data_IF_740001988165
#
_entry.id   IF_740001988165
#
_cell.length_a   1.000
_cell.length_b   1.000
_cell.length_c   1.000
_cell.angle_alpha   90.00
_cell.angle_beta   90.00
_cell.angle_gamma   90.00
#
_symmetry.space_group_name_H-M   'P 1'
#
loop_
_entity.id
_entity.type
_entity.pdbx_description
1 polymer ?
#
# COMPACT_ATOMS: atom_id res chain seq x y z
N UNK A 1 -1.24 2.93 12.95
CA UNK A 1 -0.44 1.61 12.92
C UNK A 1 0.66 2.19 13.91
N UNK A 2 0.58 1.75 14.83
CA UNK A 2 1.95 1.74 16.16
C UNK A 2 2.78 0.62 15.71
N UNK A 3 3.48 1.21 14.75
CA UNK A 3 4.73 -0.23 14.17
C UNK A 3 5.48 -0.51 14.61
N UNK A 4 5.92 0.29 15.96
CA UNK A 4 7.21 0.12 17.23
C UNK A 4 6.81 -1.14 17.81
N UNK A 5 7.41 -1.47 18.32
CA UNK A 5 7.09 -2.52 19.66
C UNK A 5 7.16 -1.78 21.15
N UNK A 6 6.01 -1.97 21.75
CA UNK A 6 5.58 -1.46 23.03
C UNK A 6 6.68 -0.20 23.92
N UNK A 7 7.59 -1.23 24.10
CA UNK A 7 8.90 -0.45 24.94
C UNK A 7 9.40 0.54 24.23
N UNK A 8 9.28 0.51 22.06
CA UNK A 8 10.06 1.49 22.08
C UNK A 8 9.60 3.39 22.36
N UNK A 9 10.50 4.02 22.50
CA UNK A 9 10.93 5.37 23.46
C UNK A 9 10.38 6.40 21.63
N UNK A 10 9.77 6.77 21.25
CA UNK A 10 9.97 8.11 20.09
C UNK A 10 10.01 9.51 20.69
N UNK A 11 11.34 10.22 20.49
CA UNK A 11 11.34 11.40 20.73
C UNK A 11 11.86 12.25 19.68
N UNK A 12 11.08 13.50 18.89
CA UNK A 12 11.06 14.72 17.92
C UNK A 12 10.73 15.77 18.08
N UNK A 13 11.78 16.83 18.16
CA UNK A 13 11.17 17.89 18.33
C UNK A 13 10.48 18.65 17.29
N UNK A 14 10.57 17.52 16.45
CA UNK A 14 10.06 18.06 14.97
C UNK A 14 9.24 17.04 13.70
N UNK A 15 8.67 16.94 13.76
CA UNK A 15 8.44 15.67 12.43
C UNK A 15 7.52 16.28 10.98
N UNK A 16 7.39 16.25 10.10
CA UNK A 16 6.50 17.21 9.33
C UNK A 16 6.67 16.47 7.95
N UNK A 17 5.67 16.63 7.08
CA UNK A 17 5.76 15.84 5.54
C UNK A 17 4.39 17.02 5.20
N UNK A 18 5.41 17.69 3.95
CA UNK A 18 5.08 18.49 3.11
C UNK A 18 4.51 19.71 3.83
N UNK A 19 5.11 19.83 4.73
CA UNK A 19 4.18 21.19 5.64
C UNK A 19 3.49 20.90 6.82
N UNK A 20 3.02 19.66 6.85
CA UNK A 20 1.76 18.78 7.60
C UNK A 20 2.65 18.47 9.17
N UNK A 21 2.26 19.11 10.15
CA UNK A 21 3.43 18.39 11.76
C UNK A 21 2.16 17.16 11.94
N UNK A 22 3.05 16.07 11.69
CA UNK A 22 2.96 14.78 11.78
C UNK A 22 2.56 14.50 14.10
N UNK A 23 3.05 15.28 14.54
CA UNK A 23 2.54 14.98 16.10
C UNK A 23 1.85 15.34 16.58
N UNK A 24 1.25 16.45 15.84
CA UNK A 24 -0.23 16.69 16.45
C UNK A 24 -1.64 16.19 15.85
N UNK A 25 -1.23 15.20 14.73
CA UNK A 25 -2.22 14.79 13.85
C UNK A 25 -2.77 13.52 14.72
N UNK A 26 -4.30 13.44 14.91
CA UNK A 26 -5.25 12.47 15.14
C UNK A 26 -5.20 10.99 13.98
N UNK A 27 -5.66 9.66 15.22
CA UNK A 27 -5.19 8.91 13.95
C UNK A 27 -6.03 8.57 12.88
N UNK A 28 -7.21 9.43 13.35
CA UNK A 28 -8.07 9.62 11.57
C UNK A 28 -7.41 10.22 10.59
N UNK A 29 -6.53 11.40 10.46
CA UNK A 29 -6.21 12.03 10.26
C UNK A 29 -4.80 11.21 9.63
N UNK A 30 -4.35 10.54 10.64
CA UNK A 30 -2.87 9.77 10.03
C UNK A 30 -3.17 8.74 9.27
N UNK A 31 -4.43 8.00 9.36
CA UNK A 31 -5.19 7.35 8.59
C UNK A 31 -5.51 8.21 7.05
N UNK A 32 -5.59 9.13 7.13
CA UNK A 32 -5.86 9.62 5.35
C UNK A 32 -4.56 10.20 4.95
N UNK A 33 -3.49 10.30 5.78
CA UNK A 33 -2.35 10.38 5.29
C UNK A 33 -1.59 9.29 4.19
N UNK A 34 -1.98 7.77 5.03
CA UNK A 34 -1.02 7.00 5.24
C UNK A 34 -2.24 6.34 3.59
N UNK A 35 -1.12 5.59 3.13
CA UNK A 35 -1.63 5.08 1.40
C UNK A 35 -1.73 6.40 0.82
N UNK A 36 -2.17 7.57 0.82
CA UNK A 36 -2.30 8.74 -0.13
C UNK A 36 -1.45 9.72 -0.10
N UNK A 37 -0.42 9.67 0.59
CA UNK A 37 0.50 10.73 0.61
C UNK A 37 2.08 10.18 1.31
N UNK A 38 2.03 9.17 2.36
CA UNK A 38 2.69 8.06 2.65
C UNK A 38 2.89 6.89 2.48
N UNK A 39 3.41 6.14 2.16
CA UNK A 39 3.33 4.34 1.97
C UNK A 39 4.39 3.88 3.01
N UNK A 40 4.16 2.81 2.88
CA UNK A 40 5.73 1.81 3.80
C UNK A 40 5.84 0.57 2.72
N UNK A 41 7.28 0.19 2.50
CA UNK A 41 7.62 -1.05 2.12
C UNK A 41 8.02 -1.88 3.02
N UNK A 42 7.68 -2.70 3.51
CA UNK A 42 8.43 -3.54 5.04
C UNK A 42 9.97 -4.35 4.56
N UNK A 43 10.36 -4.71 5.85
CA UNK A 43 12.40 -5.29 4.98
C UNK A 43 12.21 -6.73 4.58
N UNK A 44 10.58 -7.05 4.75
CA UNK A 44 10.29 -8.51 4.65
C UNK A 44 9.16 -8.09 3.81
N UNK A 45 8.90 -7.49 2.52
CA UNK A 45 8.04 -7.15 1.64
C UNK A 45 7.26 -8.58 1.66
N UNK A 46 7.96 -9.65 1.53
CA UNK A 46 6.63 -10.95 1.10
C UNK A 46 5.62 -10.69 2.26
N UNK A 47 5.88 -10.29 3.23
CA UNK A 47 4.66 -10.88 4.40
C UNK A 47 3.70 -9.85 4.14
N UNK A 48 3.89 -8.42 3.54
CA UNK A 48 2.89 -7.07 3.26
C UNK A 48 1.55 -7.82 2.36
N UNK A 49 1.72 -8.85 2.17
CA UNK A 49 0.42 -9.28 0.99
C UNK A 49 -0.15 -10.36 2.00
N UNK A 50 -0.91 -10.20 1.64
CA UNK A 50 -2.29 -11.22 2.73
C UNK A 50 -2.57 -12.00 1.58
N UNK A 51 -2.46 -13.33 2.13
CA UNK A 51 -2.88 -14.45 1.42
C UNK A 51 -4.39 -14.58 0.99
N UNK A 52 -5.17 -14.72 1.52
CA UNK A 52 -6.57 -14.93 1.38
C UNK A 52 -7.21 -13.90 0.41
N UNK A 53 -6.40 -12.88 0.04
CA UNK A 53 -7.29 -11.74 -1.11
C UNK A 53 -5.96 -11.69 -2.38
N UNK A 54 -7.03 -12.03 -3.53
CA UNK A 54 -5.74 -11.47 -4.97
C UNK A 54 -5.16 -10.36 -4.39
N UNK A 55 -4.33 -10.33 -5.91
CA UNK A 55 -3.56 -8.84 -5.76
C UNK A 55 -4.71 -8.11 -6.39
N UNK A 56 -5.33 -8.04 -7.12
CA UNK A 56 -6.43 -6.95 -7.43
C UNK A 56 -7.72 -6.44 -6.79
N UNK A 57 -7.63 -7.50 -5.35
CA UNK A 57 -8.49 -7.41 -3.96
C UNK A 57 -7.74 -5.94 -3.47
N UNK A 58 -6.58 -6.54 -2.91
CA UNK A 58 -5.93 -5.65 -2.41
C UNK A 58 -5.38 -4.46 -2.90
N UNK A 59 -5.04 -3.89 -3.81
CA UNK A 59 -4.71 -2.66 -4.69
C UNK A 59 -5.84 -1.93 -4.98
N UNK A 60 -6.62 -2.70 -5.69
CA UNK A 60 -8.47 -1.98 -5.74
C UNK A 60 -8.64 -1.36 -4.46
N UNK A 61 -8.98 -1.97 -3.03
CA UNK A 61 -9.32 -1.64 -1.31
C UNK A 61 -8.22 -0.39 -1.44
N UNK A 62 -7.10 -0.23 -1.50
CA UNK A 62 -6.10 1.15 -1.35
C UNK A 62 -6.55 2.04 -2.08
N UNK A 63 -6.88 1.95 -3.29
CA UNK A 63 -7.35 2.78 -4.12
C UNK A 63 -9.36 3.19 -3.54
N UNK A 64 -10.12 2.69 -3.30
CA UNK A 64 -11.02 2.72 -3.65
C UNK A 64 -11.46 3.49 -1.63
N UNK A 65 -10.47 2.98 -1.01
CA UNK A 65 -10.55 3.78 0.27
C UNK A 65 -9.74 5.35 0.49
N UNK A 66 -8.80 5.16 -0.20
CA UNK A 66 -8.15 7.14 -0.73
C UNK A 66 -8.77 7.67 -1.47
N UNK A 67 -9.35 7.07 -2.84
CA UNK A 67 -9.57 7.76 -3.74
C UNK A 67 -10.90 7.50 -4.57
N UNK A 68 -11.93 8.63 -4.33
CA UNK A 68 -13.95 8.78 -4.49
C UNK A 68 -13.70 8.06 -6.12
N UNK A 69 -12.87 6.32 -6.51
CA UNK A 69 -13.24 5.89 -6.85
C UNK A 69 -13.82 4.63 -7.11
N UNK A 70 -14.64 4.77 -8.33
CA UNK A 70 -15.60 2.80 -8.12
C UNK A 70 -14.56 1.85 -8.43
N UNK A 71 -15.32 0.73 -7.89
CA UNK A 71 -14.26 -0.69 -7.83
C UNK A 71 -13.58 -0.88 -9.30
N UNK A 72 -14.39 -0.81 -10.08
CA UNK A 72 -13.92 -0.98 -11.84
C UNK A 72 -13.06 0.01 -11.96
N UNK A 73 -13.07 1.60 -11.72
CA UNK A 73 -12.30 1.91 -11.58
C UNK A 73 -10.88 2.17 -11.04
N UNK A 74 -10.80 1.24 -9.87
CA UNK A 74 -9.47 1.39 -9.36
C UNK A 74 -8.89 0.12 -10.02
N UNK A 75 -9.82 -1.53 -9.89
CA UNK A 75 -9.26 -1.97 -10.54
C UNK A 75 -8.24 -2.13 -12.18
N UNK A 76 -8.64 -0.59 -13.04
CA UNK A 76 -8.17 -0.31 -14.28
C UNK A 76 -6.97 0.41 -13.95
N UNK A 77 -7.12 0.80 -12.56
CA UNK A 77 -5.79 1.80 -12.15
C UNK A 77 -4.78 1.32 -11.56
N UNK A 78 -5.15 -0.47 -10.94
CA UNK A 78 -4.46 -1.42 -10.45
C UNK A 78 -3.53 -1.90 -11.76
N UNK A 79 -4.25 -2.28 -12.64
CA UNK A 79 -3.43 -2.38 -13.75
C UNK A 79 -2.39 -1.71 -14.55
N UNK A 80 -2.97 -0.67 -14.66
CA UNK A 80 -1.89 0.60 -15.15
C UNK A 80 -0.81 1.02 -13.84
N UNK A 81 -0.81 0.24 -12.73
CA UNK A 81 0.29 0.29 -11.63
C UNK A 81 1.39 -0.77 -12.09
N UNK A 82 0.55 -1.76 -11.90
CA UNK A 82 1.61 -2.98 -12.16
C UNK A 82 2.06 -2.90 -13.67
N UNK A 83 1.40 -2.11 -14.92
CA UNK A 83 2.68 -2.18 -15.74
C UNK A 83 3.46 -0.96 -15.62
N UNK A 84 3.40 -0.11 -14.86
CA UNK A 84 4.37 0.94 -14.81
C UNK A 84 5.54 0.21 -13.38
N UNK A 85 5.43 -0.89 -13.23
CA UNK A 85 6.53 -1.59 -12.24
C UNK A 85 6.73 -2.58 -13.29
N UNK A 86 6.54 -3.08 -14.44
CA UNK A 86 6.73 -3.88 -15.29
C UNK A 86 6.45 -5.02 -14.98
N UNK A 87 5.45 -5.15 -14.65
CA UNK A 87 4.36 -6.86 -14.47
C UNK A 87 3.67 -7.04 -15.59
N UNK A 88 4.14 -7.87 -16.82
CA UNK A 88 3.18 -8.24 -18.20
C UNK A 88 2.04 -8.63 -17.85
N UNK A 89 1.24 -8.69 -18.29
CA UNK A 89 -0.19 -9.33 -18.34
C UNK A 89 -0.75 -8.93 -17.12
N UNK A 90 -0.86 -7.54 -16.67
CA UNK A 90 -1.39 -6.98 -15.50
C UNK A 90 -2.82 -7.12 -14.94
N UNK A 91 -3.28 -7.32 -16.41
CA UNK A 91 -5.48 -8.02 -15.81
C UNK A 91 -5.12 -8.87 -15.39
N UNK A 92 -4.22 -10.27 -16.15
CA UNK A 92 -4.57 -11.45 -15.55
C UNK A 92 -3.67 -11.60 -14.28
N UNK A 93 -2.63 -11.12 -14.23
CA UNK A 93 -2.03 -10.55 -12.11
C UNK A 93 -2.76 -10.13 -11.49
N UNK A 94 -3.73 -9.26 -10.91
CA UNK A 94 -4.87 -8.90 -10.26
C UNK A 94 -6.19 -9.63 -10.20
N UNK A 95 -5.74 -11.09 -11.00
CA UNK A 95 -6.98 -12.34 -10.27
C UNK A 95 -6.15 -13.46 -9.74
N UNK A 96 -4.52 -13.18 -9.28
CA UNK A 96 -3.58 -14.00 -9.06
C UNK A 96 -3.95 -13.61 -7.42
N UNK A 97 -3.28 -14.92 -6.56
CA UNK A 97 -3.14 -14.35 -5.34
C UNK A 97 -1.54 -14.03 -5.18
N UNK A 98 -1.20 -13.63 -3.73
CA UNK A 98 0.62 -14.38 -3.72
C UNK A 98 1.10 -14.83 -3.98
N UNK A 99 0.76 -16.37 -3.23
CA UNK A 99 1.35 -17.38 -4.10
C UNK A 99 1.66 -18.41 -5.23
N UNK A 100 1.02 -17.37 -6.17
CA UNK A 100 1.10 -17.47 -7.24
C UNK A 100 1.79 -16.99 -8.02
N UNK A 101 2.42 -15.85 -7.46
CA UNK A 101 3.47 -15.22 -8.09
C UNK A 101 5.10 -15.28 -7.75
N UNK A 102 6.25 -15.38 -8.25
CA UNK A 102 7.59 -15.40 -8.15
C UNK A 102 7.44 -14.38 -7.09
N UNK A 103 8.56 -14.40 -6.35
CA UNK A 103 9.62 -13.71 -5.42
C UNK A 103 9.91 -12.10 -5.94
N UNK A 104 10.43 -12.05 -7.28
CA UNK A 104 10.21 -10.77 -7.71
C UNK A 104 9.19 -10.18 -8.40
N UNK A 105 8.47 -10.92 -8.48
CA UNK A 105 6.72 -10.29 -9.17
C UNK A 105 6.21 -9.72 -7.78
N UNK A 106 6.41 -10.06 -6.57
CA UNK A 106 5.51 -9.97 -5.46
C UNK A 106 6.14 -8.77 -5.13
N UNK A 107 7.36 -8.64 -4.70
CA UNK A 107 8.24 -7.49 -4.40
C UNK A 107 7.78 -6.11 -5.29
N UNK A 108 7.42 -6.09 -6.71
CA UNK A 108 7.47 -5.19 -7.65
C UNK A 108 5.88 -5.08 -7.55
N UNK A 109 4.83 -5.69 -6.88
CA UNK A 109 3.36 -5.71 -6.75
C UNK A 109 3.12 -5.16 -5.42
N UNK A 110 4.48 -4.69 -4.87
CA UNK A 110 4.39 -4.20 -3.31
C UNK A 110 4.49 -2.78 -3.52
N UNK A 111 5.26 -2.52 -4.36
CA UNK A 111 5.64 -1.01 -4.81
C UNK A 111 4.61 -0.38 -5.37
N UNK A 112 3.82 -1.40 -6.54
CA UNK A 112 2.87 -0.66 -7.51
C UNK A 112 2.09 -0.05 -6.01
#
# INVERSE_FOLDING_TARGET
MDLLPRKARRTATTLSLDGIDMLTQSERQMCDLRGNRLAMIFQEPMTSLNPAYSIGDQLSEVLTRHRKVSRKEALQRAAQMLEKVGISNAGERLRQYPHQLSGGLRQRVIIA
#
